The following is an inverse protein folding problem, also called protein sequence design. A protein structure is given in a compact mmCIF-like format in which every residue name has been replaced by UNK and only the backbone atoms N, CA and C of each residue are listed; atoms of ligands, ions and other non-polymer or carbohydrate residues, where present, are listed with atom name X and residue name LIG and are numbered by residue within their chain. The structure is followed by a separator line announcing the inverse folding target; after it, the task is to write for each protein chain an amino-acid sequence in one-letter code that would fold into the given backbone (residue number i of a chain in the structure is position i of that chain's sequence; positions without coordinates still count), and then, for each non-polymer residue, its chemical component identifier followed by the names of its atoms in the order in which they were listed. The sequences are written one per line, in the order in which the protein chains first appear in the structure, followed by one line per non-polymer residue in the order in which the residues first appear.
data_IF_815888936074
#
_entry.id   IF_815888936074
#
_cell.length_a   1.000
_cell.length_b   1.000
_cell.length_c   1.000
_cell.angle_alpha   90.00
_cell.angle_beta   90.00
_cell.angle_gamma   90.00
#
_symmetry.space_group_name_H-M   'P 1'
#
loop_
_entity.id
_entity.type
_entity.pdbx_description
1 polymer ?
#
# COMPACT_ATOMS: atom_id res chain seq x y z
N UNK A 1 46.47 -2.19 39.08
CA UNK A 1 45.89 -1.22 40.56
C UNK A 1 44.53 -0.47 40.24
N UNK A 2 43.71 -1.05 41.48
CA UNK A 2 42.44 -0.79 41.64
C UNK A 2 41.27 -0.31 40.69
N UNK A 3 40.26 -1.17 40.14
CA UNK A 3 39.24 -1.96 40.84
C UNK A 3 38.53 -1.68 42.22
N UNK A 4 37.13 -2.10 42.35
CA UNK A 4 36.06 -1.12 43.05
C UNK A 4 35.38 0.31 43.05
N UNK A 5 34.42 0.29 43.18
CA UNK A 5 33.23 -0.42 43.79
C UNK A 5 32.15 0.02 44.72
N UNK A 6 31.17 -0.58 44.08
CA UNK A 6 29.87 0.02 44.46
C UNK A 6 29.38 1.30 45.30
N UNK A 7 27.90 1.87 45.84
CA UNK A 7 27.47 2.86 46.46
C UNK A 7 25.94 3.38 46.47
N UNK A 8 25.31 2.43 46.62
CA UNK A 8 23.91 2.73 47.13
C UNK A 8 23.44 3.84 47.89
N UNK A 9 22.76 4.84 48.00
CA UNK A 9 22.13 5.34 49.53
C UNK A 9 20.44 5.60 48.90
N UNK A 10 19.12 5.04 49.40
CA UNK A 10 18.00 5.59 49.58
C UNK A 10 18.03 7.01 50.59
N UNK A 11 16.78 7.53 50.44
CA UNK A 11 16.67 9.04 50.78
C UNK A 11 15.02 8.71 51.17
N UNK A 12 14.75 8.00 52.22
CA UNK A 12 13.15 8.48 52.56
C UNK A 12 12.88 8.81 53.89
N UNK A 13 12.53 10.23 53.81
CA UNK A 13 11.78 10.78 54.88
C UNK A 13 11.19 12.00 54.73
N UNK A 14 10.11 12.97 55.58
CA UNK A 14 9.16 12.48 56.31
C UNK A 14 7.88 13.07 56.34
N UNK A 15 6.80 12.98 56.21
CA UNK A 15 5.69 14.07 56.68
C UNK A 15 5.70 14.90 57.89
N UNK A 16 4.94 16.09 57.86
CA UNK A 16 4.57 16.33 58.92
C UNK A 16 3.08 17.17 58.68
N UNK A 17 2.19 17.46 58.92
CA UNK A 17 1.38 17.76 58.90
C UNK A 17 1.23 19.62 59.96
N UNK A 18 0.51 20.53 59.47
CA UNK A 18 -0.21 21.39 60.05
C UNK A 18 -1.43 21.89 59.22
N UNK A 19 -2.90 22.19 59.85
CA UNK A 19 -3.58 22.76 59.50
C UNK A 19 -4.02 23.79 60.28
N UNK A 20 -4.46 25.52 59.70
CA UNK A 20 -5.58 26.43 59.79
C UNK A 20 -5.16 27.61 59.25
N UNK A 21 -6.17 28.81 58.83
CA UNK A 21 -7.64 28.22 58.86
C UNK A 21 -7.96 29.84 58.58
N UNK A 22 -9.51 30.02 57.93
CA UNK A 22 -10.02 31.21 57.41
C UNK A 22 -9.12 32.21 56.41
N UNK A 23 -10.06 33.11 55.55
CA UNK A 23 -11.68 32.82 55.40
C UNK A 23 -12.10 34.56 55.55
N UNK A 24 -12.24 34.89 53.92
CA UNK A 24 -13.44 35.88 53.96
C UNK A 24 -13.82 36.26 52.26
N UNK A 25 -15.09 36.83 52.35
CA UNK A 25 -15.32 37.00 50.85
C UNK A 25 -15.61 38.48 51.00
N UNK A 26 -15.75 38.82 49.50
CA UNK A 26 -15.77 40.55 49.25
C UNK A 26 -16.76 40.07 47.39
N UNK A 27 -17.67 41.07 47.51
CA UNK A 27 -18.73 41.59 45.89
C UNK A 27 -19.28 42.50 46.61
N UNK A 28 -19.19 43.43 45.87
CA UNK A 28 -20.38 43.63 44.40
C UNK A 28 -19.13 44.61 43.27
N UNK A 29 -19.60 45.14 42.60
CA UNK A 29 -20.65 46.10 41.60
C UNK A 29 -20.76 45.98 40.46
N UNK A 30 -22.12 45.71 39.70
CA UNK A 30 -23.11 46.09 38.65
C UNK A 30 -22.64 47.47 37.64
N UNK A 31 -23.25 47.72 36.78
CA UNK A 31 -23.48 48.33 35.82
C UNK A 31 -23.21 49.61 35.81
N UNK A 32 -22.56 50.89 34.87
CA UNK A 32 -23.94 51.38 33.80
C UNK A 32 -22.87 52.20 33.05
N UNK A 33 -24.09 52.43 31.54
CA UNK A 33 -23.76 53.80 30.88
C UNK A 33 -23.20 53.97 29.66
N UNK A 34 -23.42 54.29 28.94
CA UNK A 34 -23.71 55.70 27.90
C UNK A 34 -22.85 55.59 26.59
N UNK A 35 -23.32 55.32 25.31
CA UNK A 35 -23.08 56.15 24.24
C UNK A 35 -23.39 57.84 24.08
N UNK A 36 -23.03 58.38 22.75
CA UNK A 36 -23.82 58.80 21.52
C UNK A 36 -23.66 58.99 20.50
N UNK A 37 -24.53 59.11 19.63
CA UNK A 37 -24.79 59.74 18.61
C UNK A 37 -23.29 59.97 17.55
N UNK A 38 -23.84 59.31 16.18
CA UNK A 38 -24.71 60.17 15.08
C UNK A 38 -24.49 61.29 14.23
N UNK A 39 -24.32 60.46 12.67
CA UNK A 39 -24.79 61.83 11.95
C UNK A 39 -25.20 61.40 10.64
N UNK A 40 -25.79 62.16 10.16
CA UNK A 40 -27.02 61.84 8.97
C UNK A 40 -26.14 62.42 7.70
N UNK A 41 -26.70 61.23 6.49
CA UNK A 41 -27.38 61.97 5.26
C UNK A 41 -27.93 60.56 4.43
N UNK A 42 -28.83 61.31 3.96
CA UNK A 42 -30.16 60.38 3.35
C UNK A 42 -29.93 61.14 2.16
N UNK A 43 -30.13 59.60 0.56
CA UNK A 43 -30.29 60.04 -0.51
C UNK A 43 -31.33 59.28 -1.55
N UNK A 44 -32.09 59.37 -1.61
CA UNK A 44 -32.96 58.68 -2.47
C UNK A 44 -32.81 58.47 -3.92
N UNK A 45 -32.59 57.16 -4.18
CA UNK A 45 -32.39 56.52 -5.96
C UNK A 45 -33.18 55.24 -6.12
N UNK A 46 -34.18 55.20 -7.10
CA UNK A 46 -34.35 53.97 -8.04
C UNK A 46 -33.90 52.93 -7.96
N UNK A 47 -34.32 51.99 -8.08
CA UNK A 47 -33.89 50.68 -8.75
C UNK A 47 -34.27 50.86 -10.08
N UNK A 48 -32.37 50.06 -10.36
CA UNK A 48 -32.15 49.56 -11.93
C UNK A 48 -31.51 48.01 -12.01
N UNK A 49 -32.46 46.90 -12.00
CA UNK A 49 -31.72 45.64 -12.43
C UNK A 49 -30.54 45.55 -13.25
N UNK A 50 -29.04 45.59 -12.54
CA UNK A 50 -28.54 44.77 -14.19
C UNK A 50 -27.90 43.19 -13.80
N UNK A 51 -28.08 42.79 -14.21
CA UNK A 51 -27.66 41.25 -14.25
C UNK A 51 -26.52 40.80 -14.71
N UNK A 52 -25.76 40.11 -13.72
CA UNK A 52 -24.20 40.01 -14.45
C UNK A 52 -23.83 38.50 -13.92
N UNK A 53 -23.25 37.80 -15.13
CA UNK A 53 -23.10 37.07 -15.69
C UNK A 53 -21.81 36.43 -14.80
N UNK A 54 -21.67 35.39 -14.21
CA UNK A 54 -20.74 34.12 -13.35
C UNK A 54 -19.42 34.05 -14.54
N UNK A 55 -18.37 34.75 -14.07
CA UNK A 55 -16.98 34.40 -15.23
C UNK A 55 -16.62 33.42 -14.32
N UNK A 56 -16.43 32.08 -14.37
CA UNK A 56 -15.25 31.06 -13.73
C UNK A 56 -13.86 32.08 -13.92
N UNK A 57 -13.19 31.95 -13.01
CA UNK A 57 -11.54 32.43 -12.80
C UNK A 57 -10.95 30.94 -13.16
N UNK A 58 -9.81 30.31 -13.84
CA UNK A 58 -9.23 29.19 -13.84
C UNK A 58 -8.37 30.01 -13.15
N UNK A 59 -7.87 29.24 -12.15
CA UNK A 59 -6.13 29.49 -11.28
C UNK A 59 -5.20 28.53 -11.68
N UNK A 60 -4.29 29.13 -11.92
CA UNK A 60 -3.00 28.70 -12.59
C UNK A 60 -2.05 28.67 -11.74
N UNK A 61 -1.08 27.70 -11.47
CA UNK A 61 -0.25 27.61 -10.08
C UNK A 61 1.05 26.43 -10.11
N UNK A 62 2.18 26.89 -10.53
CA UNK A 62 3.60 26.32 -10.71
C UNK A 62 3.79 25.30 -11.49
N UNK A 63 4.57 26.11 -13.01
CA UNK A 63 5.42 24.88 -14.01
C UNK A 63 6.45 24.47 -12.70
N UNK A 64 6.30 23.01 -11.83
CA UNK A 64 7.48 22.41 -12.08
C UNK A 64 8.29 21.52 -12.75
N UNK A 65 9.33 21.42 -12.68
CA UNK A 65 9.88 21.06 -14.17
C UNK A 65 9.74 19.80 -14.01
N UNK A 66 8.75 19.07 -14.59
CA UNK A 66 8.75 17.83 -15.13
C UNK A 66 9.36 17.38 -16.34
N UNK A 67 10.12 16.08 -15.78
CA UNK A 67 10.94 15.43 -17.25
C UNK A 67 9.97 15.36 -18.14
N UNK A 68 9.75 15.90 -19.30
CA UNK A 68 8.43 15.26 -20.12
C UNK A 68 9.23 14.67 -21.20
N UNK A 69 9.46 13.39 -21.22
CA UNK A 69 9.90 13.07 -22.36
C UNK A 69 8.40 12.74 -23.91
N UNK A 70 9.17 13.21 -24.32
CA UNK A 70 8.17 13.29 -26.07
C UNK A 70 7.54 11.93 -26.41
N UNK A 71 6.05 11.18 -26.52
CA UNK A 71 5.42 10.56 -26.45
C UNK A 71 5.13 9.67 -24.80
N UNK A 72 5.38 10.10 -23.68
CA UNK A 72 5.16 9.58 -22.68
C UNK A 72 3.34 9.23 -22.34
N UNK A 73 2.81 8.32 -21.64
CA UNK A 73 1.70 7.57 -21.22
C UNK A 73 0.83 8.65 -20.91
N UNK A 74 -0.11 8.39 -22.04
CA UNK A 74 -0.96 9.30 -21.81
C UNK A 74 -2.50 8.75 -20.72
N UNK A 75 -2.70 9.19 -20.66
CA UNK A 75 -3.54 8.90 -18.77
C UNK A 75 -5.46 8.52 -20.02
N UNK A 76 -5.90 7.58 -19.74
CA UNK A 76 -6.76 7.49 -20.33
C UNK A 76 -8.02 8.13 -19.59
N UNK A 77 -8.96 8.63 -20.02
CA UNK A 77 -10.28 9.45 -19.89
C UNK A 77 -10.95 8.98 -18.66
N UNK A 78 -11.19 7.51 -19.00
CA UNK A 78 -12.28 6.30 -17.71
C UNK A 78 -11.41 5.36 -17.52
N UNK A 79 -11.75 4.69 -16.36
CA UNK A 79 -11.27 3.61 -15.94
C UNK A 79 -11.83 2.53 -16.55
N UNK A 80 -11.30 1.11 -16.40
CA UNK A 80 -11.72 -0.05 -17.16
C UNK A 80 -13.44 -0.57 -16.82
N UNK A 81 -14.27 0.70 -16.36
CA UNK A 81 -15.92 0.28 -16.80
C UNK A 81 -16.34 1.42 -17.19
N UNK A 82 -15.79 2.46 -17.16
CA UNK A 82 -16.02 4.12 -18.04
C UNK A 82 -16.44 5.00 -17.22
N UNK A 83 -15.99 5.02 -15.94
CA UNK A 83 -16.11 5.67 -15.17
C UNK A 83 -14.87 6.75 -14.67
N UNK A 84 -14.88 7.96 -13.78
CA UNK A 84 -13.44 8.56 -13.47
C UNK A 84 -13.24 7.66 -12.53
N UNK A 85 -11.37 7.58 -12.71
CA UNK A 85 -11.01 6.97 -11.22
C UNK A 85 -11.03 6.98 -10.14
N UNK A 86 -10.61 6.01 -9.63
CA UNK A 86 -11.23 6.11 -7.88
C UNK A 86 -12.34 7.36 -7.75
N UNK A 87 -13.68 7.06 -8.34
CA UNK A 87 -15.03 7.82 -7.94
C UNK A 87 -15.75 7.03 -6.77
N UNK A 88 -16.10 7.43 -5.70
CA UNK A 88 -16.22 6.72 -4.77
C UNK A 88 -18.05 7.04 -4.67
N UNK A 89 -18.22 7.74 -5.48
CA UNK A 89 -19.50 8.04 -5.33
C UNK A 89 -20.48 8.04 -6.87
N UNK A 90 -19.95 7.62 -7.32
CA UNK A 90 -20.69 7.06 -8.87
C UNK A 90 -22.02 5.65 -8.27
N UNK A 91 -22.89 5.80 -8.24
CA UNK A 91 -23.59 4.89 -7.90
C UNK A 91 -23.20 3.65 -9.39
N UNK A 92 -22.77 2.58 -8.59
CA UNK A 92 -22.25 1.66 -9.60
C UNK A 92 -22.03 0.24 -8.21
N UNK A 93 -22.23 -0.90 -8.76
CA UNK A 93 -22.51 -2.53 -8.48
C UNK A 93 -21.69 -2.89 -7.40
N UNK A 94 -19.91 -2.19 -7.57
CA UNK A 94 -19.29 -2.27 -6.66
C UNK A 94 -19.58 -1.45 -5.47
N UNK A 95 -20.03 -0.17 -5.28
CA UNK A 95 -20.03 1.36 -4.54
C UNK A 95 -20.19 0.69 -3.12
N UNK A 96 -21.30 -0.08 -2.97
CA UNK A 96 -21.74 -0.37 -1.42
C UNK A 96 -21.23 -1.52 -0.84
N UNK A 97 -20.13 -2.19 -1.82
CA UNK A 97 -19.07 -2.94 -1.40
C UNK A 97 -17.71 -2.22 -0.90
N UNK A 98 -17.59 -1.76 -1.53
CA UNK A 98 -16.22 -0.89 -1.65
C UNK A 98 -16.66 0.52 -0.25
N UNK A 99 -17.66 1.14 0.07
CA UNK A 99 -18.33 1.88 0.91
C UNK A 99 -18.19 0.32 2.47
N UNK A 100 -18.59 -0.39 2.14
CA UNK A 100 -18.47 -1.38 3.60
C UNK A 100 -16.95 -1.79 4.09
N UNK A 101 -16.66 -2.13 2.92
CA UNK A 101 -15.29 -2.49 2.98
C UNK A 101 -14.16 -1.68 3.65
N UNK A 102 -14.32 0.20 3.41
CA UNK A 102 -14.03 1.09 4.07
C UNK A 102 -14.06 0.99 5.35
N UNK A 103 -15.22 1.03 5.69
CA UNK A 103 -15.89 1.03 6.85
C UNK A 103 -15.67 -0.01 7.83
N UNK A 104 -15.59 -1.51 7.51
CA UNK A 104 -14.61 -2.47 7.92
C UNK A 104 -13.11 -2.40 8.67
N UNK A 105 -12.43 -1.78 7.33
CA UNK A 105 -10.97 -0.85 7.73
C UNK A 105 -10.90 -0.15 8.47
N UNK A 106 -11.57 0.76 8.66
CA UNK A 106 -11.50 2.25 9.56
C UNK A 106 -11.93 1.72 11.09
N UNK A 107 -12.82 0.88 10.93
CA UNK A 107 -13.57 0.09 12.18
C UNK A 107 -12.07 -0.39 13.53
N UNK A 108 -11.70 -1.38 12.25
CA UNK A 108 -10.66 -2.40 12.98
C UNK A 108 -9.11 -1.48 13.12
N UNK A 109 -8.65 -0.94 11.96
CA UNK A 109 -7.08 -0.74 12.16
C UNK A 109 -6.92 0.38 13.01
N UNK A 110 -5.89 -0.36 13.98
CA UNK A 110 -5.99 0.31 15.33
C UNK A 110 -4.72 0.03 16.00
N UNK A 111 -3.88 0.94 16.59
CA UNK A 111 -2.78 0.61 17.25
C UNK A 111 -2.45 -0.59 17.37
N UNK A 112 -2.96 -1.05 18.46
CA UNK A 112 -2.70 -2.46 18.54
C UNK A 112 -3.28 -3.28 17.84
N UNK A 113 -4.10 -3.50 16.63
CA UNK A 113 -3.97 -4.51 15.92
C UNK A 113 -2.74 -4.54 14.54
N UNK A 114 -2.44 -3.03 14.61
CA UNK A 114 -1.29 -2.84 13.81
C UNK A 114 0.12 -3.47 14.45
N UNK A 115 -0.05 -3.63 15.82
CA UNK A 115 0.86 -4.04 16.41
C UNK A 115 1.39 -5.39 16.48
N UNK A 116 0.33 -5.95 16.74
CA UNK A 116 -0.20 -7.67 16.10
C UNK A 116 0.22 -8.07 15.06
N UNK A 117 0.03 -7.47 14.08
CA UNK A 117 0.21 -7.92 12.91
C UNK A 117 1.57 -7.62 12.52
N UNK A 118 2.03 -6.72 12.72
CA UNK A 118 3.63 -6.09 12.94
C UNK A 118 4.37 -7.24 13.44
N UNK A 119 3.75 -8.02 14.48
CA UNK A 119 4.56 -9.11 15.70
C UNK A 119 4.62 -10.46 14.73
N UNK A 120 3.69 -10.55 14.60
CA UNK A 120 3.21 -12.00 13.59
C UNK A 120 3.99 -12.24 12.11
N UNK A 121 3.28 -10.97 11.32
CA UNK A 121 3.93 -11.47 10.18
C UNK A 121 5.51 -10.37 10.19
N UNK A 122 5.65 -9.89 10.54
CA UNK A 122 7.07 -9.97 10.90
C UNK A 122 8.19 -10.69 10.57
N UNK A 123 7.77 -12.68 11.02
CA UNK A 123 8.71 -13.03 11.22
C UNK A 123 9.17 -13.96 9.92
N UNK A 124 7.81 -13.81 8.85
CA UNK A 124 7.95 -13.87 7.31
C UNK A 124 7.68 -15.36 7.43
N UNK A 125 7.10 -16.36 8.27
CA UNK A 125 7.20 -17.64 8.71
C UNK A 125 6.60 -18.43 8.18
N UNK A 126 5.85 -17.76 7.05
CA UNK A 126 4.19 -18.40 6.25
C UNK A 126 5.21 -19.41 4.93
N UNK A 127 5.22 -18.97 4.49
CA UNK A 127 5.89 -19.68 2.98
C UNK A 127 6.70 -19.51 2.06
N UNK A 128 7.68 -20.36 1.86
CA UNK A 128 9.03 -19.40 0.86
C UNK A 128 8.78 -19.96 -0.65
N UNK A 129 8.90 -19.03 -1.68
CA UNK A 129 8.94 -19.01 -2.93
C UNK A 129 9.39 -18.48 -3.60
N UNK A 130 9.67 -18.07 -4.75
CA UNK A 130 10.19 -17.00 -5.91
C UNK A 130 9.05 -16.03 -5.97
N UNK A 131 9.80 -14.68 -6.29
CA UNK A 131 9.24 -13.39 -6.88
C UNK A 131 8.27 -14.09 -7.92
N UNK A 132 8.73 -14.96 -8.90
CA UNK A 132 7.38 -14.90 -9.76
C UNK A 132 6.05 -16.10 -9.57
N UNK A 133 6.74 -17.34 -8.74
CA UNK A 133 5.56 -17.54 -8.56
C UNK A 133 4.43 -16.68 -7.50
N UNK A 134 5.02 -15.78 -6.89
CA UNK A 134 4.14 -15.28 -6.14
C UNK A 134 3.24 -14.48 -6.97
N UNK A 135 3.38 -14.23 -8.25
CA UNK A 135 3.39 -13.15 -9.34
C UNK A 135 1.94 -14.31 -9.86
N UNK A 136 2.42 -15.21 -10.00
CA UNK A 136 1.53 -16.46 -10.81
C UNK A 136 0.52 -16.98 -9.72
N UNK A 137 0.85 -17.42 -8.83
CA UNK A 137 -0.28 -17.62 -7.03
C UNK A 137 -1.42 -16.45 -7.11
N UNK A 138 -1.55 -15.00 -7.18
CA UNK A 138 -1.83 -13.52 -7.01
C UNK A 138 -2.93 -14.09 -8.19
N UNK A 139 -2.95 -14.69 -9.44
CA UNK A 139 -4.09 -15.03 -10.57
C UNK A 139 -5.28 -14.96 -9.47
N UNK A 140 -5.63 -15.81 -8.44
CA UNK A 140 -6.89 -16.18 -7.70
C UNK A 140 -7.48 -15.83 -6.77
N UNK A 141 -6.37 -14.15 -6.52
CA UNK A 141 -6.89 -12.73 -6.06
C UNK A 141 -7.67 -11.55 -6.83
N UNK A 142 -9.05 -11.04 -6.24
CA UNK A 142 -9.55 -10.07 -6.72
C UNK A 142 -9.53 -8.91 -5.60
N UNK A 143 -9.21 -7.55 -5.97
CA UNK A 143 -9.13 -7.05 -4.82
C UNK A 143 -10.80 -6.06 -4.61
N UNK A 144 -11.24 -6.79 -3.29
CA UNK A 144 -12.64 -5.85 -3.14
C UNK A 144 -12.49 -4.20 -3.20
N UNK A 145 -11.73 -3.61 -2.69
CA UNK A 145 -11.36 -2.07 -2.32
C UNK A 145 -11.18 -1.19 -3.64
N UNK A 146 -10.74 -1.62 -5.05
CA UNK A 146 -10.35 -1.19 -5.89
C UNK A 146 -11.89 -0.69 -6.97
N UNK A 147 -12.50 0.37 -6.98
CA UNK A 147 -13.18 0.47 -8.04
C UNK A 147 -13.09 0.87 -9.62
N UNK A 148 -11.49 0.30 -10.12
CA UNK A 148 -10.92 1.04 -11.31
C UNK A 148 -10.58 -0.24 -12.15
N UNK A 149 -10.92 -1.94 -11.91
CA UNK A 149 -10.26 -2.85 -12.01
C UNK A 149 -11.04 -4.23 -12.09
N UNK A 150 -11.33 -5.36 -12.50
CA UNK A 150 -11.57 -6.86 -12.25
C UNK A 150 -10.81 -7.80 -12.67
N UNK A 151 -9.56 -8.01 -12.98
CA UNK A 151 -8.87 -8.40 -14.24
C UNK A 151 -7.77 -9.05 -12.96
N UNK A 152 -7.35 -10.31 -13.37
CA UNK A 152 -6.45 -11.11 -12.11
C UNK A 152 -5.31 -10.13 -12.30
N UNK A 153 -4.37 -10.28 -10.77
CA UNK A 153 -3.67 -9.02 -10.37
C UNK A 153 -2.70 -9.50 -10.77
N UNK A 154 -1.92 -10.46 -11.81
CA UNK A 154 -0.61 -10.16 -12.87
C UNK A 154 -0.71 -9.79 -13.48
N UNK A 155 -2.25 -9.39 -13.90
CA UNK A 155 -2.42 -8.26 -15.10
C UNK A 155 -2.07 -6.91 -14.58
N UNK A 156 -2.47 -6.64 -13.94
CA UNK A 156 -2.15 -4.86 -13.10
C UNK A 156 -0.49 -4.83 -12.67
N UNK A 157 0.10 -5.63 -12.31
CA UNK A 157 1.83 -5.56 -12.44
C UNK A 157 1.93 -5.34 -13.16
N UNK A 158 1.63 -6.41 -14.57
CA UNK A 158 2.47 -6.13 -15.63
C UNK A 158 2.19 -5.18 -16.67
N UNK A 159 1.01 -4.48 -16.17
CA UNK A 159 0.60 -3.32 -16.66
C UNK A 159 1.19 -2.26 -16.22
N UNK A 160 0.77 -1.58 -14.77
CA UNK A 160 2.27 -1.04 -14.08
C UNK A 160 3.49 -1.20 -14.78
N UNK A 161 4.16 -2.30 -14.62
CA UNK A 161 5.67 -2.33 -14.95
C UNK A 161 6.18 -2.51 -16.42
N UNK A 162 5.31 -2.70 -17.63
CA UNK A 162 5.49 -2.50 -18.78
C UNK A 162 5.38 -1.13 -19.10
N UNK A 163 4.48 -0.49 -18.11
CA UNK A 163 3.45 0.85 -18.80
C UNK A 163 4.87 2.03 -18.45
N UNK A 164 5.42 2.15 -17.39
CA UNK A 164 6.84 2.55 -16.80
C UNK A 164 7.77 2.24 -17.61
N UNK A 165 7.72 1.42 -17.77
CA UNK A 165 9.41 0.61 -19.00
C UNK A 165 9.09 1.24 -20.50
N UNK A 166 8.08 1.27 -20.60
CA UNK A 166 8.37 2.40 -22.07
C UNK A 166 8.93 3.73 -21.65
N UNK A 167 8.20 4.24 -20.72
CA UNK A 167 8.41 5.84 -20.58
C UNK A 167 9.52 5.72 -20.15
N UNK A 168 10.46 4.81 -18.78
CA UNK A 168 11.87 5.06 -18.02
C UNK A 168 12.63 3.82 -18.39
N UNK A 169 12.47 3.80 -19.44
CA UNK A 169 13.12 2.08 -20.32
C UNK A 169 14.62 2.17 -19.40
N UNK A 170 15.57 3.12 -19.25
CA UNK A 170 16.82 2.60 -18.19
C UNK A 170 16.60 2.71 -16.75
N UNK A 171 15.37 2.54 -15.87
CA UNK A 171 15.07 2.36 -14.43
C UNK A 171 14.66 1.21 -13.94
N UNK A 172 15.46 0.24 -14.43
CA UNK A 172 15.01 -1.38 -14.26
C UNK A 172 14.55 -1.86 -12.86
N UNK A 173 15.28 -0.88 -11.69
CA UNK A 173 14.72 -1.01 -10.39
C UNK A 173 13.06 -0.45 -10.26
N UNK A 174 12.45 0.33 -10.70
CA UNK A 174 11.16 0.84 -10.78
C UNK A 174 10.88 -0.15 -11.51
N UNK A 175 10.95 -0.94 -12.19
CA UNK A 175 10.11 -1.71 -13.36
C UNK A 175 9.97 -3.33 -12.42
N UNK A 176 10.69 -3.43 -11.68
CA UNK A 176 11.02 -4.41 -10.67
C UNK A 176 10.27 -3.98 -9.33
N UNK A 177 9.75 -2.92 -8.58
CA UNK A 177 9.07 -2.02 -8.11
C UNK A 177 8.02 -2.33 -8.45
N UNK A 178 7.56 -2.19 -9.68
CA UNK A 178 6.17 -1.96 -10.00
C UNK A 178 5.79 -3.67 -10.07
N UNK A 179 6.62 -4.44 -10.60
CA UNK A 179 6.08 -5.80 -10.13
C UNK A 179 5.40 -6.33 -9.18
N UNK A 180 6.85 -5.89 -7.92
CA UNK A 180 6.56 -6.32 -6.90
C UNK A 180 5.18 -5.95 -6.06
N UNK A 181 5.32 -4.73 -5.95
CA UNK A 181 4.43 -3.57 -4.91
C UNK A 181 2.97 -4.27 -4.18
N UNK A 182 2.61 -4.88 -5.42
CA UNK A 182 1.09 -5.51 -4.85
C UNK A 182 0.95 -6.84 -4.13
N UNK A 183 2.46 -7.39 -4.56
CA UNK A 183 2.86 -9.03 -3.83
C UNK A 183 2.55 -9.04 -2.09
N UNK A 184 2.21 -8.36 -1.41
CA UNK A 184 1.81 -8.17 -0.39
C UNK A 184 0.47 -8.89 -0.57
N UNK A 185 -0.47 -8.66 -1.31
CA UNK A 185 -1.99 -8.94 -1.38
C UNK A 185 -1.96 -10.62 -1.30
N UNK A 186 -1.15 -11.47 -1.36
CA UNK A 186 -0.84 -13.09 -0.88
C UNK A 186 -1.31 -13.13 1.06
N UNK A 187 -1.35 -12.33 1.27
CA UNK A 187 -1.93 -12.27 2.65
C UNK A 187 -3.30 -12.54 3.41
N UNK A 188 -4.04 -12.41 2.24
CA UNK A 188 -5.37 -12.99 2.05
C UNK A 188 -5.61 -14.99 1.97
N UNK A 189 -4.44 -15.43 1.30
CA UNK A 189 -4.10 -16.48 0.54
C UNK A 189 -4.58 -17.10 2.40
N UNK A 190 -4.75 -18.80 1.90
CA UNK A 190 -5.02 -19.83 3.40
C UNK A 190 -3.75 -19.68 3.65
N UNK A 191 -2.80 -19.83 2.58
CA UNK A 191 -1.45 -20.77 2.55
C UNK A 191 -0.13 -19.54 3.82
N UNK A 192 -1.46 -18.05 3.61
CA UNK A 192 -0.73 -17.18 4.41
C UNK A 192 -0.96 -16.42 5.83
N UNK A 193 -2.17 -16.83 5.68
CA UNK A 193 -3.41 -16.39 7.53
C UNK A 193 -4.76 -16.34 6.60
N UNK A 194 -5.17 -16.45 5.73
CA UNK A 194 -6.38 -16.03 5.20
C UNK A 194 -6.96 -14.69 5.56
N UNK A 195 -6.27 -14.07 5.34
CA UNK A 195 -6.70 -12.27 6.50
C UNK A 195 -7.51 -12.02 5.52
N UNK A 196 -9.15 -11.47 5.97
CA UNK A 196 -9.83 -10.38 5.19
C UNK A 196 -9.15 -9.46 4.86
N UNK A 197 -9.69 -9.28 3.47
CA UNK A 197 -9.41 -8.22 2.87
C UNK A 197 -9.16 -7.16 3.31
N UNK A 198 -10.28 -6.84 4.44
CA UNK A 198 -9.43 -4.93 4.98
C UNK A 198 -8.36 -5.02 5.58
N UNK A 199 -7.83 -5.93 5.97
CA UNK A 199 -6.63 -5.99 6.74
C UNK A 199 -5.31 -6.47 5.44
N UNK A 200 -5.85 -6.59 4.56
CA UNK A 200 -4.58 -7.01 3.09
C UNK A 200 -4.89 -4.99 2.27
N UNK A 201 -5.92 -4.86 1.39
CA UNK A 201 -6.06 -4.22 0.65
C UNK A 201 -6.31 -2.83 0.70
N UNK A 202 -6.59 -1.67 0.07
CA UNK A 202 -7.03 -0.67 0.07
C UNK A 202 -6.35 0.29 0.77
N UNK A 203 -6.87 2.11 0.73
CA UNK A 203 -5.84 2.91 0.87
C UNK A 203 -5.09 3.20 2.51
N UNK A 204 -4.05 3.31 2.46
CA UNK A 204 -3.29 3.15 4.09
C UNK A 204 -3.35 4.65 4.69
N UNK A 205 -3.39 4.30 5.90
CA UNK A 205 -3.11 5.77 6.89
C UNK A 205 -2.71 5.39 8.22
N UNK A 206 -1.95 6.91 8.69
CA UNK A 206 -0.98 6.54 9.75
C UNK A 206 -2.35 6.16 11.15
N UNK A 207 -1.74 5.08 12.16
CA UNK A 207 -2.47 5.02 13.27
C UNK A 207 -1.45 5.60 14.43
N UNK A 208 -2.35 6.25 15.53
CA UNK A 208 -1.90 6.21 17.07
C UNK A 208 -1.72 7.69 16.96
N UNK A 209 -2.17 8.57 15.66
CA UNK A 209 -2.30 9.68 15.57
C UNK A 209 -3.61 10.57 14.88
N UNK A 210 -4.19 11.35 14.90
CA UNK A 210 -5.18 11.65 14.48
C UNK A 210 -5.72 11.34 12.82
N UNK A 211 -7.09 10.87 12.51
CA UNK A 211 -7.12 10.39 10.91
C UNK A 211 -7.52 11.88 10.46
N UNK A 212 -7.03 11.88 9.30
CA UNK A 212 -7.02 13.50 8.40
C UNK A 212 -8.24 12.90 7.49
N UNK A 213 -9.50 14.41 7.56
CA UNK A 213 -10.72 14.36 7.08
C UNK A 213 -10.15 14.22 4.99
N UNK A 214 -8.98 13.88 4.52
CA UNK A 214 -8.78 13.30 3.55
C UNK A 214 -8.43 12.17 3.19
N UNK A 215 -9.00 11.27 4.03
CA UNK A 215 -8.55 9.69 4.03
C UNK A 215 -10.20 9.10 3.26
N UNK A 216 -10.21 8.30 2.55
CA UNK A 216 -11.63 7.79 1.76
C UNK A 216 -12.47 7.89 2.72
N UNK A 217 -13.89 7.67 2.65
CA UNK A 217 -14.81 7.51 3.78
C UNK A 217 -14.80 7.74 5.31
N UNK A 218 -13.56 8.95 5.38
CA UNK A 218 -13.29 9.40 7.25
C UNK A 218 -14.42 9.00 7.89
N UNK A 219 -15.39 9.26 7.27
CA UNK A 219 -16.70 9.33 9.04
C UNK A 219 -16.88 7.83 9.43
N UNK A 220 -16.29 7.09 8.69
CA UNK A 220 -16.61 5.25 9.90
C UNK A 220 -15.32 5.34 10.99
N UNK A 221 -14.23 6.44 10.63
CA UNK A 221 -13.37 6.42 11.57
C UNK A 221 -14.33 6.79 13.02
N UNK A 222 -14.89 7.48 13.67
CA UNK A 222 -15.93 7.77 14.72
C UNK A 222 -16.15 6.43 15.55
N UNK A 223 -16.19 5.42 14.64
CA UNK A 223 -16.71 3.91 15.26
C UNK A 223 -14.97 3.04 16.01
N UNK A 224 -14.09 3.68 15.77
CA UNK A 224 -12.69 3.10 15.78
C UNK A 224 -12.66 3.28 17.33
N UNK A 225 -11.68 2.14 17.87
CA UNK A 225 -11.76 3.00 19.56
C UNK A 225 -10.66 3.44 19.72
N UNK A 226 -9.62 3.75 18.61
CA UNK A 226 -8.57 4.83 18.63
C UNK A 226 -8.67 6.45 18.36
N UNK A 227 -9.98 6.64 17.73
CA UNK A 227 -10.42 7.69 17.21
C UNK A 227 -10.48 8.72 18.25
N UNK A 228 -11.52 8.73 19.57
CA UNK A 228 -11.64 9.04 20.65
C UNK A 228 -10.36 8.98 21.89
N UNK A 229 -9.44 8.38 21.62
CA UNK A 229 -8.77 7.61 22.51
C UNK A 229 -7.45 8.97 22.77
N UNK A 230 -7.23 9.95 23.80
CA UNK A 230 -6.57 11.14 24.40
C UNK A 230 -5.00 10.70 23.92
N UNK A 231 -4.66 9.64 23.53
CA UNK A 231 -3.39 9.47 23.34
C UNK A 231 -2.75 9.80 21.63
N UNK A 232 -3.98 9.44 21.20
CA UNK A 232 -3.89 9.52 19.72
C UNK A 232 -4.71 10.20 19.04
N UNK A 233 -5.68 10.80 19.67
CA UNK A 233 -6.69 11.55 18.94
C UNK A 233 -5.78 13.20 18.60
N UNK A 234 -4.68 13.09 18.42
CA UNK A 234 -4.03 14.60 18.30
C UNK A 234 -3.09 14.83 16.58
N UNK A 235 -2.75 15.37 16.38
CA UNK A 235 -1.85 16.47 15.35
C UNK A 235 -0.79 15.00 15.16
N UNK A 236 0.08 14.93 16.15
CA UNK A 236 1.21 13.97 16.44
C UNK A 236 0.95 12.39 17.27
N UNK A 237 -0.26 12.52 18.22
CA UNK A 237 -0.23 11.27 18.94
C UNK A 237 0.84 11.22 19.61
N UNK A 238 1.24 9.69 19.01
CA UNK A 238 2.46 9.06 19.78
C UNK A 238 3.75 9.69 19.15
N UNK A 239 3.71 9.94 18.15
CA UNK A 239 4.77 10.91 16.83
C UNK A 239 5.61 11.87 17.45
N UNK A 240 6.50 12.17 16.87
CA UNK A 240 7.23 13.48 16.52
C UNK A 240 7.06 13.98 15.60
N UNK A 241 7.14 15.73 15.36
CA UNK A 241 7.32 16.50 14.12
C UNK A 241 8.57 15.46 13.37
N UNK A 242 8.68 15.32 12.30
CA UNK A 242 9.83 15.21 11.23
C UNK A 242 10.29 13.58 11.89
N UNK A 243 9.32 12.97 12.52
CA UNK A 243 10.45 11.53 12.75
C UNK A 243 10.57 10.46 11.80
N UNK A 244 10.25 10.69 10.48
CA UNK A 244 10.34 9.83 9.32
C UNK A 244 9.37 9.03 9.14
N UNK A 245 8.92 8.64 8.25
CA UNK A 245 7.48 8.14 8.01
C UNK A 245 8.08 6.16 8.09
N UNK A 246 9.32 6.07 8.17
CA UNK A 246 9.66 4.35 9.06
C UNK A 246 9.55 3.91 10.19
N UNK A 247 9.66 5.39 11.06
CA UNK A 247 9.07 5.48 12.37
C UNK A 247 7.17 5.42 13.13
N UNK A 248 6.17 5.78 11.79
CA UNK A 248 5.37 5.95 11.70
C UNK A 248 4.64 4.48 11.43
N UNK A 249 3.44 4.16 12.60
CA UNK A 249 2.66 2.99 12.48
C UNK A 249 1.86 3.14 11.34
N UNK A 250 1.80 2.65 10.18
CA UNK A 250 1.02 2.45 8.88
C UNK A 250 -0.43 1.45 9.18
N UNK A 251 -1.73 1.79 8.69
CA UNK A 251 -2.70 0.86 8.35
C UNK A 251 -2.18 -0.81 8.25
N UNK A 252 -2.06 -2.02 8.67
CA UNK A 252 -1.65 -3.19 8.01
C UNK A 252 -2.27 -3.66 7.02
N UNK A 253 -1.38 -3.93 6.33
CA UNK A 253 -2.15 -4.43 4.53
C UNK A 253 -0.22 -4.54 3.70
N UNK A 254 -0.46 -4.86 2.62
CA UNK A 254 0.18 -5.25 1.67
C UNK A 254 1.59 -4.56 1.30
N UNK A 255 1.18 -3.03 1.36
CA UNK A 255 2.21 -2.09 1.39
C UNK A 255 3.25 -2.25 2.68
N UNK A 256 2.74 -2.33 3.86
CA UNK A 256 3.64 -2.65 5.22
C UNK A 256 3.74 -3.69 5.42
N UNK A 257 3.86 -5.19 4.91
CA UNK A 257 3.86 -6.72 4.80
C UNK A 257 5.10 -6.50 3.60
N UNK A 258 4.64 -5.90 2.31
CA UNK A 258 5.77 -6.00 1.24
C UNK A 258 7.24 -5.34 1.62
N UNK A 259 6.98 -4.49 1.83
CA UNK A 259 8.39 -4.06 2.94
C UNK A 259 9.16 -4.23 3.89
N UNK A 260 7.92 -4.91 4.81
CA UNK A 260 8.96 -6.16 5.65
C UNK A 260 9.41 -6.99 5.09
N UNK A 261 8.95 -8.11 3.87
CA UNK A 261 9.71 -8.83 3.05
C UNK A 261 10.74 -8.53 2.30
N UNK A 262 10.71 -7.09 1.40
CA UNK A 262 12.10 -6.90 1.03
C UNK A 262 13.06 -5.99 2.32
N UNK A 263 12.93 -5.87 3.04
CA UNK A 263 13.66 -5.30 4.52
C UNK A 263 14.91 -6.61 4.73
N UNK A 264 14.01 -7.26 5.43
CA UNK A 264 14.43 -8.50 6.10
C UNK A 264 15.42 -9.56 5.37
N UNK A 265 14.69 -9.54 3.72
CA UNK A 265 15.30 -10.15 2.66
C UNK A 265 16.81 -9.65 2.38
N UNK A 266 17.10 -7.98 2.82
CA UNK A 266 18.05 -7.31 2.39
C UNK A 266 18.17 -6.94 0.84
N UNK A 267 16.63 -6.69 -0.06
CA UNK A 267 16.58 -6.44 -1.09
C UNK A 267 17.49 -5.16 -1.25
N UNK A 268 18.26 -5.25 -2.81
CA UNK A 268 18.97 -4.25 -3.06
C UNK A 268 18.84 -2.88 -4.21
N UNK A 269 16.85 -3.14 -3.92
CA UNK A 269 16.24 -1.53 -4.29
C UNK A 269 16.62 -0.83 -3.64
N UNK A 270 16.89 0.78 -4.78
CA UNK A 270 17.36 1.79 -3.77
C UNK A 270 16.15 2.08 -3.14
N UNK A 271 16.39 3.59 -1.72
CA UNK A 271 15.01 3.84 -0.70
C UNK A 271 13.69 4.30 -1.43
N UNK A 272 14.03 4.93 -2.66
CA UNK A 272 12.52 5.29 -3.36
C UNK A 272 12.01 4.02 -3.53
N UNK A 273 12.71 2.98 -4.04
CA UNK A 273 11.40 1.45 -4.23
C UNK A 273 11.11 0.78 -3.10
N UNK A 274 11.67 1.02 -2.11
CA UNK A 274 11.28 0.62 -0.64
C UNK A 274 10.20 1.31 -0.33
N UNK A 275 10.54 2.47 -0.59
CA UNK A 275 9.22 3.61 -0.55
C UNK A 275 8.18 3.59 -1.09
N UNK A 276 8.41 3.56 -2.37
CA UNK A 276 7.26 3.15 -3.04
C UNK A 276 6.10 2.12 -2.47
N UNK A 277 6.80 0.66 -2.28
CA UNK A 277 6.64 0.04 -1.89
C UNK A 277 5.48 -0.33 -0.71
N UNK A 278 6.01 0.79 0.69
CA UNK A 278 5.46 0.85 1.68
C UNK A 278 4.53 1.77 1.44
N UNK A 279 3.98 2.87 0.48
CA UNK A 279 3.39 4.25 0.86
C UNK A 279 2.71 4.49 -0.56
N UNK A 280 2.38 3.27 -1.35
CA UNK A 280 1.49 3.34 -2.78
C UNK A 280 0.08 3.14 -2.41
N UNK A 281 -0.77 2.60 -1.50
CA UNK A 281 -1.74 2.75 -0.66
C UNK A 281 -1.81 4.13 -0.22
N UNK A 282 -1.07 5.22 0.16
CA UNK A 282 -1.04 6.12 1.41
C UNK A 282 -1.42 7.68 0.35
N UNK A 283 -2.66 7.04 0.06
CA UNK A 283 -3.17 8.89 -0.78
C UNK A 283 -3.45 9.81 -0.19
N UNK A 284 -3.97 10.01 1.17
CA UNK A 284 -4.06 10.85 1.40
C UNK A 284 -2.42 11.47 1.73
N UNK A 285 -1.40 11.41 1.28
CA UNK A 285 -0.36 11.61 1.64
C UNK A 285 0.13 11.89 0.07
N UNK A 286 0.02 11.22 -1.34
CA UNK A 286 0.52 11.56 -2.02
C UNK A 286 -0.50 12.39 -3.32
N UNK A 287 -1.79 11.98 -2.55
CA UNK A 287 -2.81 12.57 -3.54
C UNK A 287 -3.24 14.10 -2.85
N UNK A 288 -3.64 13.97 -1.66
CA UNK A 288 -4.23 15.13 -0.99
C UNK A 288 -2.80 15.94 0.12
N UNK A 289 -2.27 15.29 0.24
CA UNK A 289 -0.67 16.46 0.70
C UNK A 289 -0.86 16.33 2.27
N UNK A 290 -1.98 15.53 2.97
CA UNK A 290 -1.88 15.20 4.11
C UNK A 290 -0.25 14.67 4.78
N UNK A 291 -0.74 14.96 6.27
CA UNK A 291 0.45 13.64 7.03
C UNK A 291 2.11 14.87 6.75
N UNK A 292 2.68 15.68 6.22
CA UNK A 292 3.87 16.20 5.89
C UNK A 292 4.34 16.37 7.00
N UNK A 293 3.82 16.79 8.32
CA UNK A 293 4.37 17.19 9.31
C UNK A 293 5.03 15.78 9.85
N UNK A 294 5.17 14.43 9.68
CA UNK A 294 5.92 13.22 10.00
C UNK A 294 6.68 12.99 9.49
N UNK A 295 6.95 13.50 7.97
CA UNK A 295 8.13 13.52 6.88
C UNK A 295 9.14 13.89 7.31
N UNK A 296 10.69 13.02 7.05
CA UNK A 296 11.60 13.69 7.18
C UNK A 296 12.25 14.43 5.79
N UNK A 297 13.37 14.67 5.71
CA UNK A 297 14.33 15.00 3.96
C UNK A 297 14.16 13.84 3.27
N UNK A 298 14.37 12.93 3.44
CA UNK A 298 14.40 11.80 2.33
C UNK A 298 13.23 10.92 1.97
N UNK A 299 11.71 11.36 3.20
CA UNK A 299 10.75 10.48 2.82
C UNK A 299 10.32 12.17 1.79
N UNK A 300 10.92 13.41 1.48
CA UNK A 300 10.53 14.03 0.75
C UNK A 300 11.28 14.14 -1.00
N UNK A 301 12.11 13.58 -0.64
CA UNK A 301 12.70 13.10 -1.66
C UNK A 301 11.82 11.86 -2.22
N UNK A 302 11.64 10.56 -1.93
CA UNK A 302 11.47 9.84 -2.43
C UNK A 302 9.78 9.60 -2.78
N UNK A 303 8.91 11.00 -2.38
CA UNK A 303 7.71 11.03 -2.40
C UNK A 303 7.38 11.87 -4.02
N UNK A 304 8.47 11.99 -4.43
CA UNK A 304 8.83 12.29 -6.16
C UNK A 304 8.76 11.27 -6.73
N UNK A 305 9.35 9.68 -6.75
CA UNK A 305 8.97 9.15 -7.11
C UNK A 305 7.85 7.80 -7.25
N UNK A 306 7.13 8.44 -5.79
CA UNK A 306 6.11 7.43 -5.60
C UNK A 306 4.68 8.25 -6.09
N UNK A 307 5.34 9.78 -6.56
CA UNK A 307 3.93 10.39 -7.51
C UNK A 307 4.12 9.71 -8.90
N UNK A 308 5.38 9.85 -9.65
CA UNK A 308 5.99 8.71 -10.74
C UNK A 308 5.10 7.80 -10.85
N UNK A 309 4.98 6.81 -9.62
CA UNK A 309 4.76 5.42 -9.70
C UNK A 309 3.66 5.41 -10.05
N UNK A 310 2.86 6.25 -8.83
CA UNK A 310 1.33 6.31 -8.64
C UNK A 310 0.41 6.52 -10.24
N UNK A 311 1.01 7.47 -10.92
CA UNK A 311 0.38 7.55 -12.27
C UNK A 311 0.66 6.41 -12.84
N UNK A 312 1.33 5.49 -12.87
CA UNK A 312 0.83 4.29 -13.56
C UNK A 312 0.50 2.99 -12.85
N UNK A 313 0.55 2.95 -12.19
CA UNK A 313 -0.54 1.95 -11.21
C UNK A 313 -2.25 2.45 -11.24
N UNK A 314 -2.64 3.57 -11.00
CA UNK A 314 -3.90 4.23 -11.03
C UNK A 314 -4.19 4.07 -12.49
N UNK A 315 -3.57 4.58 -13.16
CA UNK A 315 -4.00 4.50 -14.93
C UNK A 315 -3.73 4.05 -16.15
N UNK A 316 -2.63 2.43 -15.81
CA UNK A 316 -2.48 1.74 -16.51
C UNK A 316 -3.35 0.61 -16.53
N UNK A 317 -4.41 0.39 -15.54
CA UNK A 317 -5.65 -1.00 -15.08
C UNK A 317 -6.21 -0.49 -16.64
N UNK A 318 -6.60 -1.36 -17.34
CA UNK A 318 -6.85 -2.40 -18.60
C UNK A 318 -7.26 -3.34 -18.59
N UNK A 319 -8.05 -3.44 -19.91
CA UNK A 319 -8.45 -5.04 -20.43
C UNK A 319 -7.71 -5.07 -21.83
N UNK A 320 -6.67 -4.44 -22.04
CA UNK A 320 -5.74 -5.02 -22.53
C UNK A 320 -4.55 -5.50 -21.61
N UNK A 321 -4.80 -6.97 -21.86
CA UNK A 321 -3.65 -8.40 -21.20
C UNK A 321 -2.36 -8.09 -21.68
N UNK A 322 -1.54 -8.37 -20.99
CA UNK A 322 0.05 -8.68 -20.98
C UNK A 322 0.26 -10.24 -21.99
N UNK A 323 1.35 -10.13 -22.64
CA UNK A 323 1.82 -11.40 -23.47
C UNK A 323 2.96 -11.44 -21.94
N UNK A 324 2.45 -12.34 -20.80
CA UNK A 324 2.72 -13.14 -19.92
C UNK A 324 4.34 -13.82 -19.79
N UNK A 325 4.07 -14.34 -21.33
CA UNK A 325 5.67 -15.59 -21.65
C UNK A 325 6.48 -14.30 -22.49
N UNK A 326 6.17 -13.45 -22.75
CA UNK A 326 7.42 -12.66 -23.67
C UNK A 326 7.38 -11.94 -22.80
N UNK A 327 6.89 -11.32 -21.77
CA UNK A 327 7.86 -10.42 -20.88
C UNK A 327 8.96 -10.77 -19.96
N UNK A 328 8.09 -12.55 -19.28
CA UNK A 328 8.37 -13.16 -18.42
C UNK A 328 10.06 -13.58 -18.39
N UNK A 329 10.86 -13.38 -19.55
CA UNK A 329 11.91 -13.45 -19.45
C UNK A 329 13.14 -11.95 -18.79
N UNK A 330 12.39 -11.00 -19.06
CA UNK A 330 12.66 -9.88 -18.84
C UNK A 330 12.82 -9.59 -17.08
N UNK A 331 11.78 -9.96 -16.97
CA UNK A 331 10.87 -9.80 -15.42
C UNK A 331 11.68 -10.78 -14.68
N UNK A 332 12.36 -11.73 -14.88
CA UNK A 332 13.07 -13.05 -14.11
C UNK A 332 14.67 -12.38 -14.55
N UNK A 333 15.06 -11.71 -15.52
CA UNK A 333 16.35 -10.61 -16.50
C UNK A 333 16.60 -9.64 -14.54
N UNK A 334 15.10 -9.28 -13.99
CA UNK A 334 15.74 -8.31 -13.39
C UNK A 334 15.13 -8.88 -11.83
N UNK A 335 14.88 -9.72 -11.19
CA UNK A 335 14.42 -10.18 -10.09
C UNK A 335 16.13 -11.05 -10.09
N UNK A 336 16.54 -11.92 -10.82
CA UNK A 336 17.86 -12.13 -10.41
C UNK A 336 19.10 -11.26 -10.17
N UNK A 337 18.86 -9.78 -10.46
CA UNK A 337 19.82 -9.04 -10.37
C UNK A 337 19.83 -8.55 -8.84
N UNK A 338 18.28 -8.20 -8.36
CA UNK A 338 18.37 -8.24 -6.75
C UNK A 338 18.75 -9.18 -5.94
N UNK A 339 19.79 -8.77 -5.57
CA UNK A 339 20.42 -9.95 -4.28
C UNK A 339 19.56 -9.91 -3.02
N UNK A 340 18.90 -11.05 -2.66
CA UNK A 340 18.63 -11.52 -1.29
C UNK A 340 19.48 -11.96 -0.99
N UNK A 341 20.01 -11.63 0.40
CA UNK A 341 21.20 -12.28 1.25
C UNK A 341 21.07 -12.99 2.28
N UNK A 342 20.31 -13.37 2.99
CA UNK A 342 20.16 -14.36 3.66
C UNK A 342 19.26 -15.36 3.33
N UNK A 343 19.50 -17.02 3.94
CA UNK A 343 18.23 -18.03 4.02
C UNK A 343 17.25 -17.86 4.39
N UNK A 344 16.13 -17.48 3.83
CA UNK A 344 14.99 -17.18 4.87
C UNK A 344 13.86 -16.68 3.96
N UNK A 345 13.00 -17.53 3.41
CA UNK A 345 12.03 -17.17 3.11
C UNK A 345 11.79 -16.42 1.43
N UNK A 346 13.04 -16.38 0.77
CA UNK A 346 12.82 -16.39 -0.76
C UNK A 346 14.63 -17.11 -0.75
N UNK A 347 13.95 -18.30 -1.03
CA UNK A 347 15.82 -19.17 -1.43
C UNK A 347 15.54 -19.57 -2.99
N UNK A 348 16.33 -18.66 -3.71
CA UNK A 348 16.99 -19.01 -5.21
C UNK A 348 18.00 -20.18 -4.85
N UNK A 349 17.53 -21.20 -6.04
CA UNK A 349 18.36 -22.29 -6.22
C UNK A 349 18.16 -21.88 -7.69
N UNK A 350 19.15 -21.59 -7.98
CA UNK A 350 19.52 -21.00 -9.47
C UNK A 350 20.35 -22.55 -10.28
N UNK A 351 19.58 -23.53 -10.19
CA UNK A 351 20.35 -25.14 -10.60
C UNK A 351 20.24 -25.29 -11.63
N UNK A 352 21.47 -24.74 -12.87
CA UNK A 352 21.74 -24.82 -13.74
C UNK A 352 20.97 -24.98 -15.31
N UNK A 353 20.65 -23.86 -15.68
CA UNK A 353 19.67 -23.84 -16.75
C UNK A 353 20.56 -24.58 -17.95
N UNK A 354 22.02 -24.87 -17.63
CA UNK A 354 22.88 -25.38 -18.79
C UNK A 354 22.15 -26.65 -19.37
N UNK A 355 21.90 -27.13 -18.55
CA UNK A 355 21.56 -29.27 -18.46
C UNK A 355 20.42 -29.27 -19.71
N UNK A 356 19.37 -28.77 -19.68
CA UNK A 356 18.36 -28.78 -20.58
C UNK A 356 18.19 -29.21 -21.51
N UNK A 357 18.93 -27.68 -22.20
CA UNK A 357 19.22 -27.61 -23.65
C UNK A 357 19.57 -29.09 -24.06
N UNK A 358 20.69 -29.93 -23.68
CA UNK A 358 20.78 -30.82 -24.38
C UNK A 358 20.75 -32.03 -24.41
N UNK A 359 18.91 -31.93 -23.26
CA UNK A 359 17.88 -33.26 -23.69
C UNK A 359 16.96 -33.13 -25.20
N UNK A 360 16.87 -31.66 -25.50
CA UNK A 360 15.96 -31.20 -27.14
C UNK A 360 16.89 -32.08 -28.08
N UNK A 361 18.39 -31.67 -27.68
CA UNK A 361 19.29 -31.88 -29.14
C UNK A 361 19.35 -33.68 -29.04
N UNK A 362 19.23 -34.52 -28.49
CA UNK A 362 19.85 -35.83 -28.34
C UNK A 362 18.25 -36.90 -28.83
N UNK A 363 17.29 -36.42 -28.97
CA UNK A 363 15.72 -37.08 -29.69
C UNK A 363 15.53 -37.25 -31.32
N UNK A 364 16.47 -36.48 -32.03
CA UNK A 364 16.45 -35.91 -33.46
C UNK A 364 17.36 -35.75 -34.12
N UNK A 365 18.40 -36.97 -34.07
CA UNK A 365 19.49 -37.23 -34.65
C UNK A 365 19.46 -38.70 -35.31
N UNK A 366 19.81 -39.13 -36.48
CA UNK A 366 19.83 -40.07 -37.58
C UNK A 366 18.53 -41.16 -37.47
N UNK A 367 17.72 -41.02 -38.54
CA UNK A 367 18.53 -41.75 -39.98
C UNK A 367 19.05 -43.05 -39.44
N UNK A 368 18.39 -44.04 -40.90
CA UNK A 368 17.37 -44.01 -41.51
C UNK A 368 16.86 -45.67 -41.92
N UNK A 369 16.09 -45.81 -42.56
CA UNK A 369 15.94 -47.15 -43.80
C UNK A 369 16.28 -48.25 -43.48
N UNK A 370 15.14 -49.38 -43.55
CA UNK A 370 14.88 -50.52 -44.06
C UNK A 370 14.18 -51.57 -43.99
N UNK A 371 12.96 -51.78 -44.74
CA UNK A 371 12.64 -53.23 -44.89
C UNK A 371 12.18 -54.14 -44.09
N UNK A 372 11.01 -54.66 -43.62
CA UNK A 372 10.36 -56.11 -43.78
C UNK A 372 10.62 -56.81 -42.86
N UNK A 373 9.53 -57.08 -42.04
CA UNK A 373 9.30 -58.41 -40.89
C UNK A 373 8.01 -58.46 -40.81
N UNK A 374 7.33 -59.54 -40.07
CA UNK A 374 5.91 -59.66 -39.77
C UNK A 374 5.91 -60.56 -38.69
N UNK A 375 4.49 -60.18 -37.78
CA UNK A 375 3.48 -61.38 -37.67
C UNK A 375 3.81 -61.29 -36.37
N UNK A 376 2.80 -61.29 -35.28
CA UNK A 376 2.17 -62.11 -34.08
C UNK A 376 3.23 -61.61 -32.80
N UNK A 377 2.39 -61.44 -31.72
CA UNK A 377 1.16 -60.46 -31.21
C UNK A 377 1.00 -59.60 -30.37
N UNK A 378 1.30 -59.46 -29.26
CA UNK A 378 0.09 -60.41 -28.26
C UNK A 378 -0.94 -59.58 -27.08
N UNK A 379 -2.46 -59.65 -27.37
CA UNK A 379 -3.29 -59.38 -26.73
C UNK A 379 -3.51 -59.58 -24.82
N UNK A 380 -4.28 -58.80 -24.01
CA UNK A 380 -5.13 -59.15 -23.56
C UNK A 380 -5.57 -57.82 -22.25
N UNK A 381 -7.23 -57.93 -22.12
CA UNK A 381 -8.07 -57.36 -21.22
C UNK A 381 -7.73 -58.04 -20.10
N UNK A 382 -8.18 -58.07 -18.98
CA UNK A 382 -9.54 -57.53 -18.40
C UNK A 382 -9.77 -56.83 -16.86
N UNK A 383 -10.13 -55.78 -16.40
CA UNK A 383 -11.03 -55.46 -15.17
C UNK A 383 -10.35 -56.05 -14.01
N UNK A 384 -9.81 -55.31 -12.96
CA UNK A 384 -10.57 -54.93 -11.49
C UNK A 384 -10.65 -55.91 -10.46
N UNK A 385 -10.63 -55.27 -9.09
CA UNK A 385 -10.63 -55.65 -8.08
C UNK A 385 -11.08 -56.51 -7.00
N UNK A 386 -11.05 -56.07 -5.76
CA UNK A 386 -11.40 -56.77 -4.70
C UNK A 386 -11.42 -58.25 -3.96
N UNK A 387 -10.01 -58.75 -3.53
CA UNK A 387 -10.71 -59.67 -2.15
C UNK A 387 -9.82 -58.69 -0.91
N UNK A 388 -10.69 -58.98 0.57
CA UNK A 388 -10.28 -58.16 1.73
C UNK A 388 -9.74 -59.12 2.80
N UNK A 389 -9.46 -58.28 4.02
CA UNK A 389 -8.83 -58.62 4.88
C UNK A 389 -9.87 -59.96 5.74
N UNK A 390 -8.98 -60.61 5.84
CA UNK A 390 -9.38 -61.73 7.12
C UNK A 390 -8.22 -61.87 7.32
N UNK A 391 -7.58 -61.64 8.98
CA UNK A 391 -7.24 -61.93 10.14
C UNK A 391 -6.58 -61.00 11.00
#
# INVERSE_FOLDING_TARGET
IFSEGLGDSDFQCKDSHTRNSQGRTLRPTINTFHSPKTLHHAFLLITNTVEVEEKKVSDQTGEENELVLDGGFVVPPTNAFGHTFRDYDVNSDRRDGVEEFYRINHINQSVDFVKRMREEYGKLDKVEMSIWECCELLNEVVDESDPDLDEPQIEHLLQTAEAIRKDYPDEGWLHLTALIHDLGKVLHLPAFGELPQWAVVGDTCPVGCAFDESIVHHKHFKENPDYNNPAYNTKYGIYSEGCGLDNVLMSWGHDDYMYLVAKENKSTLPSAGLFIIRYHSFYALHRAGAYKHLMNEEDTENLKWLKIFNKYDLYSKSKVRIDVEKVKPYYLSLIGKVKTSCSCYWSWMEGNFAILSRKAEMVNGEVGSSEVGSSEEIRWRTEANNQSLTD
#
